data_IF_619771826074
#
_entry.id   IF_619771826074
#
_cell.length_a   1.000
_cell.length_b   1.000
_cell.length_c   1.000
_cell.angle_alpha   90.00
_cell.angle_beta   90.00
_cell.angle_gamma   90.00
#
_symmetry.space_group_name_H-M   'P 1'
#
loop_
_entity.id
_entity.type
_entity.pdbx_description
1 polymer ?
#
# COMPACT_ATOMS: atom_id res chain seq x y z
N UNK A 1 13.38 4.71 18.08
CA UNK A 1 12.09 4.81 17.31
C UNK A 1 12.42 4.33 15.81
N UNK A 2 12.17 2.50 15.84
CA UNK A 2 12.66 2.38 14.68
C UNK A 2 11.26 1.97 13.93
N UNK A 3 11.35 2.61 12.91
CA UNK A 3 10.69 1.96 11.29
C UNK A 3 10.85 0.27 11.73
N UNK A 4 10.88 -0.58 12.46
CA UNK A 4 11.25 -1.92 12.25
C UNK A 4 9.50 -2.59 11.16
N UNK A 5 8.62 -1.64 10.74
CA UNK A 5 7.09 -2.00 10.20
C UNK A 5 8.38 -1.45 8.66
N UNK A 6 8.76 -3.04 8.11
CA UNK A 6 9.53 -2.38 6.78
C UNK A 6 8.58 -2.21 5.29
N UNK A 7 7.35 -2.02 5.95
CA UNK A 7 6.26 -2.54 4.73
C UNK A 7 6.31 -1.02 3.83
N UNK A 8 7.72 -0.33 3.55
CA UNK A 8 7.61 0.48 2.36
C UNK A 8 9.12 0.07 2.03
N UNK A 9 8.95 0.03 0.60
CA UNK A 9 10.59 -0.08 -0.47
C UNK A 9 10.49 1.15 -1.34
N UNK A 10 11.22 1.55 -1.55
CA UNK A 10 11.41 2.70 -2.48
C UNK A 10 12.18 1.78 -3.68
N UNK A 11 11.71 1.72 -4.65
CA UNK A 11 12.00 1.58 -6.23
C UNK A 11 11.97 2.41 -7.22
N UNK A 12 13.48 2.50 -7.67
CA UNK A 12 14.17 3.36 -8.66
C UNK A 12 13.97 2.75 -9.95
N UNK A 13 12.87 3.24 -11.35
CA UNK A 13 13.04 2.61 -12.36
C UNK A 13 13.47 3.73 -13.09
N UNK A 14 13.82 3.65 -14.43
CA UNK A 14 14.32 4.24 -15.18
C UNK A 14 13.50 4.24 -16.35
N UNK A 15 12.01 4.83 -16.71
CA UNK A 15 10.99 4.41 -18.00
C UNK A 15 11.51 5.89 -18.89
N UNK A 16 11.42 5.55 -19.78
CA UNK A 16 11.90 6.52 -21.28
C UNK A 16 13.24 7.90 -21.02
N UNK A 17 14.18 7.73 -20.13
CA UNK A 17 15.33 8.18 -19.95
C UNK A 17 15.06 9.38 -18.25
N UNK A 18 14.20 9.33 -17.92
CA UNK A 18 13.51 9.50 -16.96
C UNK A 18 13.78 9.00 -15.26
N UNK A 19 14.44 9.23 -14.96
CA UNK A 19 14.40 8.64 -12.97
C UNK A 19 12.93 8.69 -12.38
N UNK A 20 12.08 7.68 -12.46
CA UNK A 20 11.07 7.45 -11.62
C UNK A 20 11.09 6.89 -10.78
N UNK A 21 11.11 7.91 -9.71
CA UNK A 21 11.32 7.15 -8.37
C UNK A 21 9.79 6.37 -7.38
N UNK A 22 9.42 5.28 -6.91
CA UNK A 22 8.08 5.12 -6.36
C UNK A 22 8.39 3.96 -4.97
N UNK A 23 7.67 4.58 -4.35
CA UNK A 23 7.33 3.95 -3.13
C UNK A 23 6.22 2.59 -3.22
N UNK A 24 6.90 1.16 -2.92
CA UNK A 24 6.01 0.41 -2.80
C UNK A 24 5.27 -0.01 -1.46
N UNK A 25 4.36 -0.13 -0.56
CA UNK A 25 3.66 0.22 0.82
C UNK A 25 3.13 -1.48 0.51
N UNK A 26 3.61 -2.27 1.34
CA UNK A 26 3.07 -3.60 1.26
C UNK A 26 2.25 -3.77 2.82
N UNK A 27 0.74 -3.98 2.60
CA UNK A 27 -0.31 -3.62 3.44
C UNK A 27 -0.73 -5.07 4.35
N UNK A 28 0.13 -6.07 3.59
CA UNK A 28 -0.12 -7.49 3.94
C UNK A 28 -0.43 -7.34 5.54
N UNK A 29 0.88 -7.17 6.04
CA UNK A 29 0.88 -6.79 7.57
C UNK A 29 -0.53 -6.83 8.59
N UNK A 30 -0.58 -5.25 7.64
CA UNK A 30 -1.87 -4.42 8.10
C UNK A 30 -3.18 -4.94 8.09
N UNK A 31 -3.24 -5.77 6.37
CA UNK A 31 -4.56 -6.60 6.39
C UNK A 31 -4.58 -7.94 7.46
N UNK A 32 -3.38 -8.22 7.43
CA UNK A 32 -3.31 -9.59 8.43
C UNK A 32 -3.96 -9.40 9.86
N UNK A 33 -3.62 -8.34 10.21
CA UNK A 33 -4.17 -7.62 11.51
C UNK A 33 -5.68 -7.45 11.73
N UNK A 34 -6.01 -6.23 10.78
CA UNK A 34 -6.86 -6.03 10.68
C UNK A 34 -8.30 -7.32 10.79
N UNK A 35 -7.72 -7.89 9.54
CA UNK A 35 -8.34 -9.38 9.36
C UNK A 35 -8.43 -10.40 10.28
N UNK A 36 -7.90 -9.92 10.94
CA UNK A 36 -7.14 -11.10 12.51
C UNK A 36 -6.66 -12.42 12.04
N UNK A 37 -5.81 -12.29 10.61
CA UNK A 37 -5.39 -13.47 10.15
C UNK A 37 -5.98 -14.03 8.33
N UNK A 38 -7.78 -13.37 8.23
CA UNK A 38 -8.31 -13.98 7.19
C UNK A 38 -7.58 -13.34 6.10
N UNK A 39 -7.37 -12.19 5.86
CA UNK A 39 -6.47 -11.73 4.87
C UNK A 39 -5.04 -11.52 4.82
N UNK A 40 -3.90 -11.23 4.39
CA UNK A 40 -2.43 -11.00 4.14
C UNK A 40 -1.97 -12.18 4.39
N UNK A 41 -2.51 -13.37 3.15
CA UNK A 41 -1.76 -14.70 3.28
C UNK A 41 -2.35 -15.18 1.51
N UNK A 42 -0.72 -15.52 1.03
CA UNK A 42 -0.84 -15.93 -0.16
C UNK A 42 -0.11 -15.02 -0.94
N UNK A 43 -1.35 -14.93 -2.65
CA UNK A 43 -0.19 -13.81 -3.67
C UNK A 43 -0.48 -12.51 -3.43
N UNK A 44 0.69 -11.67 -3.88
CA UNK A 44 0.04 -10.45 -3.17
C UNK A 44 -0.09 -9.76 -4.64
N UNK A 45 -0.78 -8.33 -4.91
CA UNK A 45 -1.10 -8.14 -6.29
C UNK A 45 -0.75 -6.36 -5.49
N UNK A 46 -0.19 -5.55 -7.05
CA UNK A 46 -0.39 -4.47 -6.65
C UNK A 46 -1.74 -3.73 -7.03
N UNK A 47 -2.20 -2.95 -6.24
CA UNK A 47 -3.50 -2.26 -6.16
C UNK A 47 -3.23 -1.41 -7.11
N UNK A 48 -4.74 -0.91 -7.71
CA UNK A 48 -4.78 0.13 -8.69
C UNK A 48 -4.69 1.28 -7.95
N UNK A 49 -4.76 1.68 -6.70
CA UNK A 49 -5.07 2.93 -6.22
C UNK A 49 -3.45 3.47 -6.51
N UNK A 50 -3.57 4.81 -6.86
CA UNK A 50 -1.86 5.33 -7.33
C UNK A 50 -2.36 6.49 -6.91
N UNK A 51 -3.09 6.68 -6.19
CA UNK A 51 -3.77 8.24 -5.37
C UNK A 51 -2.30 8.66 -4.19
N UNK A 52 -1.57 7.43 -3.74
CA UNK A 52 -1.11 8.27 -2.60
C UNK A 52 0.43 8.41 -3.10
N UNK A 53 0.78 9.59 -2.37
CA UNK A 53 2.09 10.25 -2.70
C UNK A 53 2.74 10.35 -1.50
N UNK A 54 4.13 10.22 -1.35
CA UNK A 54 5.04 10.52 -0.02
C UNK A 54 6.11 11.24 -0.50
N UNK A 55 6.34 12.17 0.95
CA UNK A 55 7.16 12.51 0.76
C UNK A 55 8.33 12.45 1.26
N UNK A 56 9.48 12.22 0.13
CA UNK A 56 10.79 11.27 0.54
C UNK A 56 11.57 12.53 1.22
N UNK A 57 12.09 12.31 2.43
CA UNK A 57 12.48 12.62 3.46
C UNK A 57 14.52 12.85 3.07
N UNK A 58 14.39 12.02 1.70
CA UNK A 58 15.86 11.94 1.74
C UNK A 58 16.06 13.20 0.41
N UNK A 59 15.31 13.34 -0.35
CA UNK A 59 15.46 14.23 -1.40
C UNK A 59 14.54 15.27 -1.46
N UNK A 60 13.40 15.38 -0.74
CA UNK A 60 12.59 16.17 -0.38
C UNK A 60 11.19 15.86 -1.76
N UNK A 61 11.20 15.57 -2.29
CA UNK A 61 10.22 15.26 -3.32
C UNK A 61 9.16 13.99 -3.29
N UNK A 62 8.14 14.35 -3.94
CA UNK A 62 6.78 13.88 -4.15
C UNK A 62 7.31 12.32 -4.81
N UNK A 63 7.03 11.20 -4.30
CA UNK A 63 6.76 10.25 -4.84
C UNK A 63 5.77 9.30 -4.95
N UNK A 64 5.46 8.72 -5.78
CA UNK A 64 3.96 8.01 -5.61
C UNK A 64 4.17 7.00 -4.80
N UNK A 65 3.39 6.21 -4.31
CA UNK A 65 2.85 5.16 -3.40
C UNK A 65 2.14 4.48 -4.05
N UNK A 66 2.56 2.82 -4.32
CA UNK A 66 1.69 1.80 -5.14
C UNK A 66 1.61 1.09 -3.67
N UNK A 67 0.46 0.77 -3.18
CA UNK A 67 0.03 -0.17 -2.28
C UNK A 67 0.21 -1.61 -2.99
N UNK A 68 0.61 -2.50 -2.23
CA UNK A 68 0.72 -3.82 -2.27
C UNK A 68 -0.38 -4.88 -1.11
N UNK A 69 -0.96 -5.58 -2.23
CA UNK A 69 -2.23 -5.73 -0.76
C UNK A 69 -2.26 -7.20 -1.42
N UNK A 70 -3.45 -7.90 -0.84
CA UNK A 70 -2.97 -9.43 -0.63
C UNK A 70 -4.47 -9.85 -1.94
N UNK A 71 -4.18 -10.70 -3.11
CA UNK A 71 -4.71 -10.79 -3.80
C UNK A 71 -6.26 -11.45 -3.88
N UNK A 72 -6.40 -11.82 -2.52
CA UNK A 72 -7.32 -12.33 -1.74
C UNK A 72 -8.78 -11.23 -1.35
N UNK A 73 -7.96 -10.22 -0.90
CA UNK A 73 -8.74 -8.98 -0.75
C UNK A 73 -9.02 -7.91 -1.72
N UNK A 74 -8.28 -7.99 -3.01
CA UNK A 74 -8.32 -7.40 -4.00
C UNK A 74 -9.95 -8.27 -4.89
N UNK A 75 -9.52 -9.53 -5.06
CA UNK A 75 -10.53 -10.58 -5.54
C UNK A 75 -11.81 -10.55 -4.56
N UNK A 76 -11.73 -10.08 -3.24
CA UNK A 76 -13.07 -10.09 -2.27
C UNK A 76 -13.52 -8.79 -2.54
N UNK A 77 -12.76 -7.91 -2.68
CA UNK A 77 -13.43 -6.55 -3.11
C UNK A 77 -14.01 -6.37 -4.55
N UNK A 78 -13.79 -7.15 -5.55
CA UNK A 78 -14.14 -7.21 -6.76
C UNK A 78 -15.36 -8.17 -7.19
N UNK A 79 -15.63 -9.35 -5.30
CA UNK A 79 -16.69 -10.33 -5.44
C UNK A 79 -17.95 -9.56 -4.64
N UNK A 80 -18.38 -10.75 -4.69
CA UNK A 80 -20.37 -10.21 -4.57
C UNK A 80 -20.23 -9.81 -2.93
N UNK A 81 -19.93 -10.09 -2.08
CA UNK A 81 -19.79 -9.53 -0.74
C UNK A 81 -17.87 -8.95 -0.28
N UNK A 82 -18.15 -7.80 -0.73
CA UNK A 82 -16.76 -6.82 -0.70
C UNK A 82 -16.66 -6.07 0.93
N UNK A 83 -18.01 -6.19 1.45
CA UNK A 83 -18.31 -5.30 2.84
C UNK A 83 -17.55 -5.73 3.72
N UNK A 84 -16.82 -7.07 4.25
CA UNK A 84 -15.26 -6.70 5.25
C UNK A 84 -14.06 -6.98 4.29
N UNK A 85 -13.80 -6.92 3.18
CA UNK A 85 -12.47 -6.91 2.33
C UNK A 85 -12.06 -5.25 2.19
N UNK A 86 -13.19 -4.72 2.03
CA UNK A 86 -13.63 -3.16 1.54
C UNK A 86 -13.16 -2.54 3.28
N UNK A 87 -13.73 -2.96 4.06
CA UNK A 87 -13.48 -2.17 5.51
C UNK A 87 -12.22 -2.71 6.00
N UNK A 88 -11.61 -3.47 6.06
CA UNK A 88 -10.11 -3.71 6.02
C UNK A 88 -9.40 -3.04 5.23
N UNK A 89 -9.59 -3.33 4.24
CA UNK A 89 -8.66 -2.44 3.34
C UNK A 89 -9.02 -0.88 3.55
N UNK A 90 -10.15 -0.51 3.78
CA UNK A 90 -10.46 1.36 4.24
C UNK A 90 -9.29 1.44 5.28
N UNK A 91 -9.99 0.89 6.39
CA UNK A 91 -8.61 0.90 7.52
C UNK A 91 -7.18 1.05 7.43
N UNK A 92 -6.95 -0.16 6.32
CA UNK A 92 -5.23 0.32 6.04
C UNK A 92 -5.02 1.67 5.34
N UNK A 93 -5.90 2.23 4.67
CA UNK A 93 -5.62 3.19 3.77
C UNK A 93 -5.50 4.43 4.89
N UNK A 94 -6.85 4.36 5.67
CA UNK A 94 -7.05 5.43 7.31
C UNK A 94 -5.71 5.29 7.98
N UNK A 95 -4.75 4.44 8.29
CA UNK A 95 -3.43 4.24 8.81
C UNK A 95 -2.43 4.77 8.28
N UNK A 96 -2.06 4.53 6.83
CA UNK A 96 -1.29 5.22 5.94
C UNK A 96 -1.49 6.52 5.89
N UNK A 97 -2.61 7.18 5.38
CA UNK A 97 -2.57 8.54 5.69
C UNK A 97 -2.62 9.03 7.33
N UNK A 98 -2.64 8.31 8.20
CA UNK A 98 -2.02 8.61 9.79
C UNK A 98 -0.76 8.73 9.44
N UNK A 99 0.02 7.58 8.97
CA UNK A 99 1.59 7.51 8.30
C UNK A 99 2.14 9.11 8.20
N UNK A 100 1.42 9.74 7.51
CA UNK A 100 1.95 10.65 6.56
C UNK A 100 1.80 10.99 5.11
N UNK A 101 0.87 9.72 4.57
CA UNK A 101 0.74 9.57 3.39
C UNK A 101 -0.42 10.40 2.70
N UNK A 102 0.31 11.37 1.92
CA UNK A 102 -0.91 12.18 1.36
C UNK A 102 -1.84 12.15 -0.04
N UNK A 103 -2.81 11.90 0.35
CA UNK A 103 -4.04 11.65 -0.59
C UNK A 103 -4.32 12.64 -1.61
N UNK A 104 -3.70 12.73 -2.75
CA UNK A 104 -3.99 13.84 -4.42
C UNK A 104 -5.90 13.50 -4.49
#
# INVERSE_FOLDING_TARGET
>A
MYYDDINVTKRKTITNGEKYDFFIYNMLSLEKQFSNGKFGKGETVISKIKDFKMVDDESGELLEVKLRCSKKIDDAMDGIEPDESTEVFTQCLKELENRGLVRD
#
